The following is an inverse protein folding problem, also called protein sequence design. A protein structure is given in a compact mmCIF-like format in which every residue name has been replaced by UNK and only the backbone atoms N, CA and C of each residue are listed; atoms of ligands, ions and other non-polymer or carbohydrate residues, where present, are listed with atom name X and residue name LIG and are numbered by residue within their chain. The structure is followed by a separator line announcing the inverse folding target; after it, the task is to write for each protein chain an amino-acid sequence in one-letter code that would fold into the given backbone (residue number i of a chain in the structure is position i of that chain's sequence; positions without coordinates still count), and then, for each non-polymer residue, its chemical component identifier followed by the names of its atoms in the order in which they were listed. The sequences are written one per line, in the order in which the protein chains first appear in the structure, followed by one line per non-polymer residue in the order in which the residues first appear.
data_IF_415935838614
#
_entry.id   IF_415935838614
#
_cell.length_a   1.000
_cell.length_b   1.000
_cell.length_c   1.000
_cell.angle_alpha   90.00
_cell.angle_beta   90.00
_cell.angle_gamma   90.00
#
_symmetry.space_group_name_H-M   'P 1'
#
loop_
_entity.id
_entity.type
_entity.pdbx_description
1 polymer ?
#
# COMPACT_ATOMS: atom_id res chain seq x y z
N UNK A 1 -4.75 -3.36 7.00
CA UNK A 1 -4.87 -3.25 8.39
C UNK A 1 -6.28 -2.34 8.77
N UNK A 2 -7.21 -2.76 8.25
CA UNK A 2 -8.49 -2.11 8.96
C UNK A 2 -9.52 -3.02 9.27
N UNK A 3 -11.33 -2.31 8.98
CA UNK A 3 -12.18 -2.87 9.65
C UNK A 3 -12.67 -4.22 9.25
N UNK A 4 -12.54 -5.32 10.12
CA UNK A 4 -13.46 -6.82 9.74
C UNK A 4 -14.59 -6.77 9.40
N UNK A 5 -14.78 -6.14 8.48
CA UNK A 5 -16.52 -6.16 7.66
C UNK A 5 -16.42 -7.41 6.17
N UNK A 6 -14.99 -8.16 6.05
CA UNK A 6 -15.16 -8.97 4.89
C UNK A 6 -16.45 -10.46 5.30
N UNK A 7 -16.54 -10.89 6.31
CA UNK A 7 -17.75 -11.70 6.17
C UNK A 7 -19.40 -11.04 6.17
N UNK A 8 -19.44 -9.78 6.74
CA UNK A 8 -20.44 -8.93 6.63
C UNK A 8 -21.15 -8.27 5.00
N UNK A 9 -20.47 -8.05 4.36
CA UNK A 9 -20.73 -7.78 3.20
C UNK A 9 -20.47 -8.58 2.24
N UNK A 10 -21.46 -8.32 0.88
CA UNK A 10 -21.30 -9.34 -0.48
C UNK A 10 -20.66 -8.40 -1.40
N UNK A 11 -19.38 -9.06 -1.56
CA UNK A 11 -18.36 -8.48 -2.60
C UNK A 11 -18.99 -8.92 -4.01
N UNK A 12 -18.50 -8.12 -5.07
CA UNK A 12 -19.39 -8.57 -6.64
C UNK A 12 -18.13 -8.61 -7.02
N UNK A 13 -17.56 -10.33 -7.63
CA UNK A 13 -15.71 -10.18 -8.93
C UNK A 13 -16.32 -9.36 -9.99
N UNK A 14 -15.19 -8.75 -10.06
CA UNK A 14 -15.13 -7.91 -11.42
C UNK A 14 -13.55 -8.22 -11.70
N UNK A 15 -13.91 -7.98 -13.22
CA UNK A 15 -12.47 -8.02 -14.09
C UNK A 15 -11.77 -6.75 -14.32
N UNK A 16 -10.46 -7.00 -14.48
CA UNK A 16 -10.06 -5.60 -14.45
C UNK A 16 -10.39 -4.51 -15.66
N UNK A 17 -10.73 -5.56 -16.93
CA UNK A 17 -11.12 -4.85 -18.19
C UNK A 17 -12.54 -4.42 -17.90
N UNK A 18 -13.26 -4.69 -16.95
CA UNK A 18 -14.49 -4.21 -16.30
C UNK A 18 -14.33 -2.96 -16.09
N UNK A 19 -13.60 -2.88 -15.87
CA UNK A 19 -13.19 -1.09 -15.67
C UNK A 19 -12.29 -0.29 -16.20
N UNK A 20 -11.86 -0.63 -17.73
CA UNK A 20 -11.93 0.46 -18.74
C UNK A 20 -12.65 1.32 -18.99
N UNK A 21 -12.12 2.82 -18.78
CA UNK A 21 -12.43 4.41 -19.02
C UNK A 21 -13.05 4.54 -17.67
N UNK A 22 -13.10 3.60 -16.28
CA UNK A 22 -13.19 4.20 -15.36
C UNK A 22 -11.57 4.80 -14.31
N UNK A 23 -12.18 6.11 -13.37
CA UNK A 23 -11.75 6.29 -12.61
C UNK A 23 -11.20 5.70 -11.69
N UNK A 24 -10.40 5.07 -11.04
CA UNK A 24 -10.18 5.00 -9.41
C UNK A 24 -8.80 5.42 -8.86
N UNK A 25 -9.36 5.93 -7.86
CA UNK A 25 -8.52 6.56 -6.28
C UNK A 25 -8.05 5.46 -5.72
N UNK A 26 -6.75 5.05 -5.79
CA UNK A 26 -5.82 4.26 -4.91
C UNK A 26 -5.22 4.41 -3.34
N UNK A 27 -5.64 4.01 -2.46
CA UNK A 27 -4.82 4.27 -1.19
C UNK A 27 -3.26 4.06 -1.26
N UNK A 28 -2.31 5.19 -1.48
CA UNK A 28 -1.34 4.64 -1.96
C UNK A 28 -0.82 4.17 -0.56
N UNK A 29 -1.14 4.51 0.62
CA UNK A 29 -0.35 3.49 2.02
C UNK A 29 -0.12 2.36 1.93
N UNK A 30 -2.01 1.66 1.54
CA UNK A 30 -2.22 0.46 1.90
C UNK A 30 -1.68 -0.36 0.59
N UNK A 31 -1.42 0.48 -0.72
CA UNK A 31 -0.80 -0.13 -1.95
C UNK A 31 0.61 -0.09 -1.51
N UNK A 32 1.39 0.67 -1.24
CA UNK A 32 2.89 0.86 -1.15
C UNK A 32 3.50 -0.87 0.16
N UNK A 33 2.31 -0.99 1.21
CA UNK A 33 2.51 -1.83 2.30
C UNK A 33 2.10 -3.18 1.60
N UNK A 34 1.18 -3.43 0.28
CA UNK A 34 1.06 -4.56 0.18
C UNK A 34 2.19 -4.80 -0.94
N UNK A 35 2.62 -3.97 -1.77
CA UNK A 35 4.05 -4.51 -2.67
C UNK A 35 5.19 -4.61 -1.89
N UNK A 36 5.21 -3.79 -1.09
CA UNK A 36 6.44 -4.33 -0.04
C UNK A 36 6.45 -5.69 0.70
N UNK A 37 5.25 -6.17 1.16
CA UNK A 37 4.94 -7.44 1.87
C UNK A 37 4.96 -8.61 0.53
N UNK A 38 4.42 -8.84 -0.71
CA UNK A 38 4.04 -9.43 -1.33
C UNK A 38 5.34 -9.61 -2.71
N UNK A 39 6.00 -8.37 -3.02
CA UNK A 39 7.21 -8.51 -4.60
C UNK A 39 8.15 -8.77 -3.55
N UNK A 40 8.89 -10.09 -3.35
CA UNK A 40 10.02 -10.18 -2.58
C UNK A 40 10.41 -11.21 -3.70
N UNK A 41 12.32 -11.52 -3.59
CA UNK A 41 13.15 -12.42 -3.93
C UNK A 41 12.64 -13.91 -3.91
N UNK A 42 13.45 -14.43 -4.07
CA UNK A 42 12.86 -15.87 -4.09
C UNK A 42 13.13 -16.57 -2.48
N UNK A 43 14.59 -15.27 -1.81
CA UNK A 43 14.65 -16.50 -0.56
C UNK A 43 13.21 -15.35 0.48
N UNK A 44 12.30 -15.13 -0.09
CA UNK A 44 11.26 -14.01 0.75
C UNK A 44 11.69 -12.71 1.50
N UNK A 45 13.53 -12.31 1.01
CA UNK A 45 13.63 -10.32 1.06
C UNK A 45 12.84 -10.15 -0.08
N UNK A 46 13.31 -8.63 0.63
CA UNK A 46 12.48 -7.31 -0.03
C UNK A 46 13.20 -7.27 -1.17
N UNK A 47 12.71 -7.00 -2.53
CA UNK A 47 13.49 -6.28 -3.81
C UNK A 47 14.46 -5.35 -3.19
N UNK A 48 15.90 -5.63 -3.53
CA UNK A 48 16.81 -4.55 -3.63
C UNK A 48 17.62 -3.93 -4.28
N UNK A 49 17.74 -2.48 -4.64
CA UNK A 49 18.95 -2.07 -5.34
C UNK A 49 20.27 -2.83 -4.69
N UNK A 50 21.40 -1.98 -5.82
CA UNK A 50 22.98 -2.58 -5.89
C UNK A 50 23.66 -2.08 -4.12
N UNK A 51 22.75 -0.61 -3.46
CA UNK A 51 23.16 0.02 -2.45
C UNK A 51 21.75 -1.05 -1.26
N UNK A 52 21.17 -1.99 -1.79
CA UNK A 52 20.66 -2.66 -0.25
C UNK A 52 19.71 -2.14 0.20
N UNK A 53 19.27 -0.75 -0.73
CA UNK A 53 18.09 0.04 -0.39
C UNK A 53 16.65 -0.69 -0.92
N UNK A 54 15.74 -1.00 -0.18
CA UNK A 54 14.51 -1.69 -0.47
C UNK A 54 13.66 -0.69 -1.96
N UNK A 55 13.42 -1.81 -3.01
CA UNK A 55 12.56 -1.61 -4.05
C UNK A 55 11.48 -1.68 -4.72
N UNK A 56 11.58 -2.73 -4.01
CA UNK A 56 9.67 -3.96 -4.20
C UNK A 56 8.48 -2.94 -4.53
N UNK A 57 8.13 -1.72 -3.72
CA UNK A 57 7.43 -0.62 -3.83
C UNK A 57 7.22 -0.08 -5.17
N UNK A 58 8.20 0.21 -5.73
CA UNK A 58 8.76 1.12 -7.04
C UNK A 58 8.53 0.11 -7.99
N UNK A 59 8.95 -1.50 -7.93
CA UNK A 59 8.34 -2.18 -9.10
C UNK A 59 7.47 -2.72 -9.34
N UNK A 60 6.52 -2.76 -7.98
CA UNK A 60 5.14 -2.92 -7.72
C UNK A 60 4.11 -1.54 -8.44
N UNK A 61 4.78 -0.33 -8.40
CA UNK A 61 3.72 0.26 -8.41
C UNK A 61 4.26 0.98 -10.87
N UNK A 62 5.41 0.25 -11.09
CA UNK A 62 5.58 0.41 -11.97
C UNK A 62 4.72 -0.80 -13.17
N UNK A 63 5.26 -1.92 -12.63
CA UNK A 63 4.29 -2.80 -13.36
C UNK A 63 2.85 -3.50 -13.30
N UNK A 64 2.25 -2.56 -11.62
CA UNK A 64 0.65 -2.55 -11.39
C UNK A 64 0.38 -1.63 -12.45
N UNK A 65 0.79 -0.53 -12.10
CA UNK A 65 0.00 1.01 -12.99
C UNK A 65 0.44 0.79 -14.86
N UNK A 66 1.19 -0.21 -15.08
CA UNK A 66 1.11 -0.82 -16.74
C UNK A 66 0.13 -1.31 -16.88
N UNK A 67 0.14 -2.23 -16.18
CA UNK A 67 -1.18 -3.40 -16.69
C UNK A 67 -2.48 -2.63 -16.51
N UNK A 68 -3.19 -1.89 -15.18
CA UNK A 68 -4.34 -1.01 -15.35
C UNK A 68 -4.44 -0.45 -16.44
N UNK A 69 -3.04 0.44 -16.53
CA UNK A 69 -3.41 1.81 -17.71
C UNK A 69 -3.99 0.95 -19.25
N UNK A 70 -2.96 -0.15 -19.42
CA UNK A 70 -3.19 -0.72 -20.45
C UNK A 70 -4.11 -1.79 -20.65
N UNK A 71 -5.10 -1.92 -19.58
CA UNK A 71 -6.05 -2.14 -19.57
C UNK A 71 -7.71 -1.12 -19.59
N UNK A 72 -6.90 0.19 -19.52
CA UNK A 72 -7.62 1.17 -20.03
C UNK A 72 -8.06 1.94 -18.83
N UNK A 73 -7.79 1.80 -17.59
CA UNK A 73 -7.98 2.07 -16.19
C UNK A 73 -7.61 3.26 -15.96
N UNK A 74 -8.26 4.24 -15.49
CA UNK A 74 -7.32 5.54 -15.10
C UNK A 74 -7.23 5.60 -14.06
N UNK A 75 -6.15 5.80 -13.24
CA UNK A 75 -5.50 5.97 -11.96
C UNK A 75 -5.27 7.29 -11.30
N UNK A 76 -5.27 7.83 -10.25
CA UNK A 76 -4.92 8.25 -9.27
C UNK A 76 -4.72 7.42 -7.86
N UNK A 77 -3.74 8.06 -7.56
CA UNK A 77 -3.22 7.64 -5.50
C UNK A 77 -3.68 8.74 -5.06
N UNK A 78 -4.05 8.41 -3.77
CA UNK A 78 -4.25 9.18 -2.57
C UNK A 78 -3.19 8.92 -1.32
N UNK A 79 -2.56 10.10 -0.98
CA UNK A 79 -1.55 9.37 0.20
C UNK A 79 -2.24 10.36 1.11
N UNK A 80 -1.86 9.61 2.64
CA UNK A 80 -2.28 9.94 3.87
C UNK A 80 -1.63 11.68 4.22
N UNK A 81 -1.56 12.51 4.74
CA UNK A 81 -1.53 13.39 5.79
C UNK A 81 -1.02 13.28 7.03
N UNK A 82 -0.80 14.62 7.35
CA UNK A 82 -0.47 14.27 8.71
C UNK A 82 -1.72 13.64 9.94
N UNK A 83 -1.15 12.63 10.88
CA UNK A 83 -2.15 11.57 11.37
C UNK A 83 -2.98 12.47 12.52
N UNK A 84 -4.21 12.68 12.78
CA UNK A 84 -4.69 13.30 13.65
C UNK A 84 -4.02 12.61 15.37
N UNK A 85 -4.13 13.61 16.26
CA UNK A 85 -3.52 13.49 17.66
C UNK A 85 -4.53 11.91 18.25
N UNK A 86 -5.33 12.00 17.86
CA UNK A 86 -5.80 10.19 18.54
C UNK A 86 -5.29 9.35 18.47
N UNK A 87 -5.09 9.20 16.92
CA UNK A 87 -4.18 8.16 16.14
C UNK A 87 -2.76 7.75 16.75
N UNK A 88 -2.35 8.92 17.63
CA UNK A 88 -0.71 8.69 17.72
C UNK A 88 -0.39 7.54 18.87
N UNK A 89 -1.30 6.87 19.45
CA UNK A 89 -1.29 5.44 20.52
C UNK A 89 -0.97 4.32 19.46
N UNK A 90 -2.05 4.34 18.67
CA UNK A 90 -2.24 3.19 17.66
C UNK A 90 -1.18 3.61 16.51
N UNK A 91 -0.22 4.30 16.39
CA UNK A 91 0.46 4.68 15.46
C UNK A 91 1.92 3.92 16.34
N UNK A 92 2.24 4.50 17.37
CA UNK A 92 3.01 4.24 18.15
C UNK A 92 3.50 2.33 18.46
N UNK A 93 1.82 1.83 19.23
CA UNK A 93 1.91 0.24 19.10
C UNK A 93 2.34 -0.23 17.99
N UNK A 94 1.53 0.02 16.61
CA UNK A 94 1.76 -0.77 15.28
C UNK A 94 3.26 -0.75 15.02
N UNK A 95 3.98 1.02 15.25
CA UNK A 95 5.41 0.87 15.44
C UNK A 95 6.30 0.01 16.24
N UNK A 96 5.69 -0.43 17.46
CA UNK A 96 6.62 -1.39 17.96
C UNK A 96 6.26 -2.75 17.96
N UNK A 97 5.05 -2.86 17.20
CA UNK A 97 5.00 -4.56 16.55
C UNK A 97 5.69 -4.93 15.27
N UNK A 98 5.64 -3.83 14.61
CA UNK A 98 7.12 -4.04 13.61
C UNK A 98 8.47 -3.91 14.08
N UNK A 99 9.09 -3.26 14.86
CA UNK A 99 10.11 -3.14 15.62
C UNK A 99 10.72 -4.38 15.82
N UNK A 100 9.81 -5.34 16.71
CA UNK A 100 9.85 -6.33 17.21
C UNK A 100 9.74 -7.62 16.31
N UNK A 101 9.20 -7.40 15.06
CA UNK A 101 9.51 -8.35 14.10
C UNK A 101 10.39 -8.28 13.20
N UNK A 102 10.87 -6.69 13.27
CA UNK A 102 12.41 -6.90 12.50
C UNK A 102 13.15 -7.15 13.53
N UNK A 103 13.39 -7.63 14.81
CA UNK A 103 14.28 -7.74 15.51
C UNK A 103 14.34 -9.52 15.17
N UNK A 104 13.19 -10.13 15.26
CA UNK A 104 12.93 -11.44 14.75
C UNK A 104 13.47 -12.15 13.66
N UNK A 105 13.05 -11.15 12.61
CA UNK A 105 13.78 -11.30 11.29
C UNK A 105 15.44 -11.65 10.96
N UNK A 106 15.90 -10.59 11.21
CA UNK A 106 17.49 -10.53 11.97
C UNK A 106 18.04 -11.79 12.65
N UNK A 107 17.37 -11.95 13.79
CA UNK A 107 18.03 -13.49 14.42
C UNK A 107 17.33 -14.65 12.95
N UNK A 108 16.38 -14.53 12.69
CA UNK A 108 15.92 -15.83 12.03
C UNK A 108 16.85 -15.71 10.49
N UNK A 109 17.41 -14.85 9.98
CA UNK A 109 18.15 -15.16 8.67
C UNK A 109 19.39 -15.29 9.64
N UNK A 110 20.15 -14.75 10.53
CA UNK A 110 21.46 -15.79 11.30
C UNK A 110 21.11 -16.83 11.42
N UNK A 111 20.34 -17.05 12.20
CA UNK A 111 19.92 -18.81 12.40
C UNK A 111 19.93 -19.85 10.84
N UNK A 112 19.33 -19.18 10.08
CA UNK A 112 19.11 -19.81 8.63
C UNK A 112 17.66 -20.66 8.53
N UNK A 113 16.57 -19.98 9.86
CA UNK A 113 15.52 -20.10 9.72
C UNK A 113 14.39 -19.50 8.81
N UNK A 114 14.76 -20.46 7.27
CA UNK A 114 13.92 -19.57 6.24
C UNK A 114 12.71 -18.86 6.50
N UNK A 115 11.51 -19.54 6.78
CA UNK A 115 10.01 -19.78 7.12
C UNK A 115 9.80 -18.57 8.23
N UNK A 116 10.87 -19.17 9.11
CA UNK A 116 10.34 -18.06 10.19
C UNK A 116 11.00 -16.64 9.92
N UNK A 117 11.96 -16.44 8.85
CA UNK A 117 12.56 -15.42 8.36
C UNK A 117 12.02 -14.62 7.09
N UNK A 118 10.87 -15.33 6.40
CA UNK A 118 9.92 -15.18 5.86
C UNK A 118 8.32 -14.32 6.57
N UNK A 119 8.03 -14.60 7.41
CA UNK A 119 7.00 -14.50 7.81
C UNK A 119 7.17 -13.26 8.93
N UNK A 120 8.18 -12.78 9.91
CA UNK A 120 8.74 -11.75 10.11
C UNK A 120 9.10 -10.81 9.36
N UNK A 121 10.31 -11.26 8.11
CA UNK A 121 10.07 -10.06 7.05
C UNK A 121 8.83 -9.94 6.48
N UNK A 122 7.57 -10.30 6.69
CA UNK A 122 6.41 -9.51 6.37
C UNK A 122 6.08 -8.45 7.42
N UNK A 123 6.25 -9.32 8.38
CA UNK A 123 5.19 -8.31 9.44
C UNK A 123 6.39 -7.05 10.15
N UNK A 124 7.19 -6.84 9.62
CA UNK A 124 8.09 -5.53 9.94
C UNK A 124 8.41 -5.08 8.85
N UNK A 125 7.52 -4.93 7.90
CA UNK A 125 7.28 -3.78 6.65
C UNK A 125 6.82 -2.50 6.85
N UNK A 126 7.45 -1.12 6.78
CA UNK A 126 6.40 -0.65 6.99
C UNK A 126 7.00 0.74 5.83
N UNK A 127 6.10 1.45 5.13
CA UNK A 127 6.39 2.35 4.40
C UNK A 127 6.84 3.60 4.57
N UNK A 128 7.82 3.65 5.18
CA UNK A 128 8.92 5.07 5.54
C UNK A 128 8.55 6.00 4.92
N UNK A 129 8.81 7.72 5.11
CA UNK A 129 8.85 8.85 4.52
C UNK A 129 9.52 9.11 3.02
N UNK A 130 10.77 7.91 3.49
CA UNK A 130 11.52 7.80 1.85
C UNK A 130 10.69 7.01 0.97
N UNK A 131 10.05 5.86 1.25
CA UNK A 131 9.32 5.39 0.45
C UNK A 131 8.20 5.75 -0.41
N UNK A 132 7.46 6.64 0.38
CA UNK A 132 6.54 7.54 0.08
C UNK A 132 6.79 8.83 -0.78
N UNK A 133 8.06 9.48 -0.46
CA UNK A 133 8.80 10.35 -1.46
C UNK A 133 9.16 9.44 -2.41
N UNK A 134 9.72 8.67 -2.78
CA UNK A 134 9.97 7.74 -3.91
C UNK A 134 8.92 7.44 -4.74
N UNK A 135 7.98 6.67 -3.84
CA UNK A 135 6.57 6.55 -4.66
C UNK A 135 6.03 7.52 -5.45
N UNK A 136 6.08 8.65 -4.60
CA UNK A 136 5.44 9.69 -5.25
C UNK A 136 6.38 11.01 -6.45
N UNK A 137 7.30 10.37 -6.39
CA UNK A 137 8.39 10.75 -7.74
C UNK A 137 8.20 10.32 -8.67
N UNK A 138 8.24 8.69 -8.79
CA UNK A 138 7.86 8.23 -9.63
C UNK A 138 6.53 7.81 -10.13
N UNK A 139 5.37 8.33 -9.67
CA UNK A 139 4.67 8.15 -10.07
C UNK A 139 3.88 9.93 -10.82
N UNK A 140 4.78 10.80 -10.27
CA UNK A 140 4.67 11.93 -10.88
C UNK A 140 5.77 11.74 -12.14
N UNK A 141 7.07 11.03 -12.22
CA UNK A 141 7.80 11.05 -13.68
C UNK A 141 6.49 10.00 -14.79
N UNK A 142 5.86 8.99 -14.53
CA UNK A 142 5.32 8.46 -15.25
C UNK A 142 3.81 9.02 -15.22
N UNK A 143 3.72 10.39 -15.44
CA UNK A 143 2.46 10.87 -15.53
C UNK A 143 1.10 10.63 -14.61
N UNK A 144 1.11 9.84 -13.68
CA UNK A 144 -0.06 9.35 -12.90
C UNK A 144 0.05 10.24 -11.20
N UNK A 145 -1.24 10.68 -11.96
CA UNK A 145 -1.70 11.75 -10.80
C UNK A 145 -1.67 11.13 -9.50
N UNK A 146 -1.35 11.71 -8.23
CA UNK A 146 -1.46 11.67 -7.12
C UNK A 146 -1.78 13.20 -6.07
N UNK A 147 -3.01 12.74 -4.85
CA UNK A 147 -3.49 13.51 -4.28
C UNK A 147 -3.02 13.13 -2.58
N UNK A 148 -2.53 14.52 -1.74
CA UNK A 148 -1.98 14.71 -0.41
C UNK A 148 -3.54 14.60 0.46
N UNK A 149 -3.68 13.66 0.91
CA UNK A 149 -5.10 14.03 1.67
C UNK A 149 -4.75 15.08 2.61
N UNK A 150 -5.86 15.81 3.66
CA UNK A 150 -5.60 16.35 4.49
C UNK A 150 -5.48 15.83 6.09
N UNK A 151 -5.87 14.49 6.38
CA UNK A 151 -5.82 13.53 6.97
C UNK A 151 -5.38 12.27 6.20
N UNK A 152 -6.81 11.38 6.50
CA UNK A 152 -6.41 10.06 6.06
C UNK A 152 -6.77 9.64 4.48
N UNK A 153 -6.10 8.70 4.27
CA UNK A 153 -6.19 8.42 2.17
C UNK A 153 -7.25 7.80 1.93
N UNK A 154 -7.33 7.29 2.93
CA UNK A 154 -8.71 5.91 2.57
C UNK A 154 -10.04 7.41 2.63
N UNK A 155 -10.08 8.48 3.92
CA UNK A 155 -11.68 8.98 3.77
C UNK A 155 -11.04 10.36 2.21
N UNK A 156 -10.10 10.61 2.36
CA UNK A 156 -10.12 11.62 1.12
C UNK A 156 -10.61 10.76 -0.06
N UNK A 157 -9.75 9.62 -0.57
CA UNK A 157 -10.26 9.23 -1.85
C UNK A 157 -12.12 8.59 -1.84
N UNK A 158 -12.32 8.30 -0.61
CA UNK A 158 -14.30 8.28 -0.21
C UNK A 158 -14.68 9.55 -0.26
N UNK A 159 -14.03 10.40 -0.21
CA UNK A 159 -14.81 11.42 -0.75
C UNK A 159 -15.16 11.99 -1.88
N UNK A 160 -13.75 11.58 -2.39
CA UNK A 160 -13.23 11.72 -4.17
C UNK A 160 -14.15 11.24 -5.21
N UNK A 161 -15.13 9.78 -4.52
CA UNK A 161 -15.55 9.12 -5.44
C UNK A 161 -17.19 9.06 -4.71
N UNK A 162 -17.61 10.00 -3.64
CA UNK A 162 -18.55 10.31 -3.53
C UNK A 162 -19.34 11.68 -4.24
N UNK A 163 -18.14 12.55 -4.56
CA UNK A 163 -18.27 13.60 -5.54
C UNK A 163 -18.30 13.56 -6.51
N UNK A 164 -18.05 12.50 -7.43
CA UNK A 164 -18.10 12.05 -8.81
C UNK A 164 -17.00 12.41 -9.06
N UNK A 165 -15.68 12.55 -9.01
CA UNK A 165 -14.08 12.90 -9.05
C UNK A 165 -13.82 11.55 -9.69
N UNK A 166 -13.93 10.36 -9.24
CA UNK A 166 -13.73 8.70 -9.19
C UNK A 166 -14.76 8.12 -9.22
N UNK A 167 -14.85 6.88 -9.89
CA UNK A 167 -15.52 5.89 -10.08
C UNK A 167 -15.63 5.18 -8.26
N UNK A 168 -14.47 4.53 -8.00
CA UNK A 168 -14.79 3.84 -6.82
C UNK A 168 -12.88 4.38 -6.25
N UNK A 169 -13.05 4.25 -4.54
CA UNK A 169 -11.69 4.35 -3.65
C UNK A 169 -11.85 2.62 -4.28
N UNK A 170 -9.81 2.31 -3.86
CA UNK A 170 -9.10 1.30 -4.19
C UNK A 170 -8.32 0.88 -2.91
N UNK A 171 -8.70 0.14 -1.94
CA UNK A 171 -7.78 -0.24 -0.88
C UNK A 171 -8.42 -2.06 -0.58
N UNK A 172 -7.42 -2.48 0.02
CA UNK A 172 -7.23 -3.74 0.41
C UNK A 172 -8.11 -4.10 2.14
N UNK A 173 -8.22 -2.95 2.52
CA UNK A 173 -8.77 -2.43 4.06
C UNK A 173 -10.50 -2.01 3.35
N UNK A 174 -11.27 -2.19 4.36
CA UNK A 174 -12.69 -1.35 3.84
C UNK A 174 -12.85 -0.48 4.94
N UNK A 175 -11.67 0.19 5.31
CA UNK A 175 -12.22 1.81 5.77
C UNK A 175 -12.64 2.88 4.75
N UNK A 176 -12.33 2.60 3.42
CA UNK A 176 -13.42 3.42 2.46
C UNK A 176 -14.85 3.65 3.07
N UNK A 177 -15.36 1.88 3.11
CA UNK A 177 -16.74 2.39 3.51
C UNK A 177 -17.07 2.99 4.57
N UNK A 178 -16.38 3.39 5.50
CA UNK A 178 -16.92 4.24 6.43
C UNK A 178 -16.65 4.99 6.75
N UNK A 179 -16.09 6.11 5.86
CA UNK A 179 -16.19 7.39 5.29
C UNK A 179 -17.17 7.91 4.13
#
# INVERSE_FOLDING_TARGET
MGVKLGGLIEAKKVAIEDLAGRQVAFDGHNILYQFLAIIRGRTGEPLKDSKGRVTSHLSGLIYRNSNLIEAGVRIAYVFDGPPHSFKTKVIRERRQVRRVAKQKYETAVREGKPEEARMYGQASVSATTDIVADAKRLLTLMGVPWVQAPGEGEAQSSYMALKGDVWASASQDFDCLMF
#
